data_IF_034368680732
#
_entry.id   IF_034368680732
#
_cell.length_a   1.000
_cell.length_b   1.000
_cell.length_c   1.000
_cell.angle_alpha   90.00
_cell.angle_beta   90.00
_cell.angle_gamma   90.00
#
_symmetry.space_group_name_H-M   'P 1'
#
loop_
_entity.id
_entity.type
_entity.pdbx_description
1 polymer ?
#
# COMPACT_ATOMS: atom_id res chain seq x y z
N UNK A 1 14.41 21.14 8.64
CA UNK A 1 12.96 22.50 8.17
C UNK A 1 13.05 22.13 6.94
N UNK A 2 12.00 22.07 6.52
CA UNK A 2 11.03 21.33 5.45
C UNK A 2 11.12 22.17 3.93
N UNK A 3 11.11 22.15 2.82
CA UNK A 3 10.89 22.68 1.49
C UNK A 3 9.48 23.20 1.54
N UNK A 4 8.96 24.36 2.82
CA UNK A 4 8.52 24.94 2.60
C UNK A 4 8.51 26.57 2.28
N UNK A 5 8.75 27.21 1.50
CA UNK A 5 9.14 28.31 1.70
C UNK A 5 8.93 29.60 0.58
N UNK A 6 7.73 30.03 0.36
CA UNK A 6 7.49 30.97 -0.27
C UNK A 6 6.45 30.77 -1.93
N UNK A 7 5.18 31.35 -1.28
CA UNK A 7 4.70 32.54 -1.98
C UNK A 7 3.24 32.61 -1.81
N UNK A 8 2.40 33.07 -0.64
CA UNK A 8 0.76 33.16 -0.60
C UNK A 8 0.88 34.69 -1.32
N UNK A 9 0.47 34.90 -2.31
CA UNK A 9 -0.66 35.73 -3.18
C UNK A 9 -2.03 35.86 -2.83
N UNK A 10 -2.77 36.61 -2.61
CA UNK A 10 -4.44 36.79 -2.05
C UNK A 10 -4.39 36.77 -3.83
N UNK A 11 -5.69 36.21 -4.11
CA UNK A 11 -6.34 36.33 -5.64
C UNK A 11 -7.78 36.50 -5.29
N UNK A 12 -8.50 37.97 -5.21
CA UNK A 12 -9.42 38.44 -5.07
C UNK A 12 -11.07 37.61 -6.17
N UNK A 13 -12.30 37.66 -5.75
CA UNK A 13 -12.89 36.63 -6.52
C UNK A 13 -13.56 37.38 -8.11
N UNK A 14 -13.98 36.78 -8.45
CA UNK A 14 -14.74 36.92 -9.44
C UNK A 14 -15.67 35.45 -9.59
N UNK A 15 -17.02 35.60 -10.31
CA UNK A 15 -17.92 34.15 -10.85
C UNK A 15 -17.86 34.95 -11.76
N UNK A 16 -17.93 33.64 -12.88
CA UNK A 16 -18.74 33.76 -13.78
C UNK A 16 -19.44 32.44 -14.48
N UNK A 17 -20.78 32.30 -15.05
CA UNK A 17 -21.26 31.07 -14.76
C UNK A 17 -21.01 30.23 -16.36
N UNK A 18 -22.20 29.04 -15.84
CA UNK A 18 -21.40 27.61 -16.47
C UNK A 18 -22.74 27.31 -17.70
N UNK A 19 -21.86 26.70 -18.91
CA UNK A 19 -22.60 26.44 -19.86
C UNK A 19 -22.22 25.10 -20.14
N UNK A 20 -22.59 23.91 -20.40
CA UNK A 20 -22.66 22.52 -20.76
C UNK A 20 -22.08 22.32 -22.12
N UNK A 21 -20.89 21.35 -22.48
CA UNK A 21 -20.96 21.12 -24.26
C UNK A 21 -19.55 20.38 -23.76
N UNK A 22 -19.18 19.25 -23.89
CA UNK A 22 -18.61 18.41 -24.19
C UNK A 22 -17.16 18.36 -23.91
N UNK A 23 -16.90 17.66 -22.74
CA UNK A 23 -15.27 16.99 -22.23
C UNK A 23 -14.56 16.05 -23.09
N UNK A 24 -13.53 17.15 -24.52
CA UNK A 24 -12.64 16.38 -24.92
C UNK A 24 -11.64 15.40 -23.36
N UNK A 25 -12.20 14.22 -23.48
CA UNK A 25 -11.13 13.40 -23.05
C UNK A 25 -9.30 13.29 -23.33
N UNK A 26 -8.69 14.24 -22.65
CA UNK A 26 -6.85 13.45 -23.65
C UNK A 26 -6.65 12.43 -22.34
N UNK A 27 -6.90 11.14 -22.79
CA UNK A 27 -6.02 10.14 -22.21
C UNK A 27 -5.68 9.35 -23.04
N UNK A 28 -4.16 9.40 -23.26
CA UNK A 28 -4.02 8.36 -24.21
C UNK A 28 -4.17 6.95 -23.68
N UNK A 29 -5.17 6.71 -23.79
CA UNK A 29 -5.53 4.95 -24.11
C UNK A 29 -5.01 4.34 -25.29
N UNK A 30 -3.93 3.48 -25.29
CA UNK A 30 -3.59 2.84 -26.06
C UNK A 30 -4.19 1.65 -26.56
N UNK A 31 -5.18 1.49 -27.56
CA UNK A 31 -5.86 0.50 -28.35
C UNK A 31 -5.44 -0.85 -28.53
N UNK A 32 -4.71 -1.70 -27.70
CA UNK A 32 -3.74 -2.92 -27.66
C UNK A 32 -4.23 -3.30 -26.85
N UNK A 33 -5.25 -3.57 -26.06
CA UNK A 33 -5.71 -4.27 -24.52
C UNK A 33 -6.70 -5.74 -25.09
N UNK A 34 -5.89 -6.99 -24.92
CA UNK A 34 -6.48 -8.05 -24.86
C UNK A 34 -7.60 -8.09 -24.37
N UNK A 35 -8.36 -9.50 -24.98
CA UNK A 35 -9.81 -9.51 -24.63
C UNK A 35 -10.00 -10.23 -23.39
N UNK A 36 -10.72 -9.54 -22.44
CA UNK A 36 -11.80 -9.73 -21.54
C UNK A 36 -11.02 -10.90 -20.07
N UNK A 37 -10.44 -9.33 -19.41
CA UNK A 37 -10.64 -9.65 -18.14
C UNK A 37 -11.57 -9.17 -17.43
N UNK A 38 -12.68 -9.87 -16.56
CA UNK A 38 -14.21 -9.28 -16.32
C UNK A 38 -13.77 -8.07 -15.56
N UNK A 39 -14.10 -7.00 -15.67
CA UNK A 39 -13.77 -5.59 -15.04
C UNK A 39 -14.90 -5.80 -14.16
N UNK A 40 -14.47 -5.65 -12.71
CA UNK A 40 -15.29 -5.68 -11.15
C UNK A 40 -14.93 -4.34 -10.65
N UNK A 41 -15.53 -3.49 -10.74
CA UNK A 41 -15.28 -2.52 -10.23
C UNK A 41 -14.94 -2.33 -8.40
N UNK A 42 -13.56 -1.67 -8.52
CA UNK A 42 -12.52 -1.19 -7.31
C UNK A 42 -12.54 -3.10 -6.79
N UNK A 43 -12.26 -3.77 -7.23
CA UNK A 43 -11.65 -5.20 -7.45
C UNK A 43 -10.70 -5.78 -8.29
N UNK A 44 -9.52 -5.82 -7.84
CA UNK A 44 -8.46 -6.27 -8.69
C UNK A 44 -7.70 -7.26 -8.48
N UNK A 45 -6.97 -7.82 -9.47
CA UNK A 45 -6.33 -9.16 -9.32
C UNK A 45 -4.76 -8.57 -8.50
N UNK A 46 -3.96 -9.42 -7.48
CA UNK A 46 -2.71 -9.63 -7.16
C UNK A 46 -2.15 -10.74 -6.92
N UNK A 47 -0.89 -10.63 -7.82
CA UNK A 47 -0.01 -11.47 -7.94
C UNK A 47 0.82 -11.46 -6.67
N UNK A 48 1.02 -12.68 -6.27
CA UNK A 48 1.60 -13.19 -4.81
C UNK A 48 2.75 -13.99 -5.25
N UNK A 49 3.09 -13.60 -6.49
CA UNK A 49 4.42 -14.49 -6.75
C UNK A 49 5.80 -13.66 -6.39
N UNK A 50 5.70 -12.91 -5.73
CA UNK A 50 6.73 -12.16 -5.69
C UNK A 50 6.11 -11.12 -4.33
N UNK A 51 7.57 -10.83 -3.30
CA UNK A 51 6.48 -10.13 -1.82
C UNK A 51 6.65 -8.39 -2.76
N UNK A 52 5.18 -8.22 -2.14
CA UNK A 52 4.54 -6.39 -2.02
C UNK A 52 4.63 -6.15 -1.04
N UNK A 53 4.99 -4.80 -0.99
CA UNK A 53 4.79 -3.83 0.42
C UNK A 53 4.74 -2.80 -0.10
N UNK A 54 3.46 -2.17 1.07
CA UNK A 54 2.63 -0.81 1.06
C UNK A 54 3.59 -0.07 1.66
N UNK A 55 3.83 1.19 1.84
CA UNK A 55 4.82 1.86 2.68
C UNK A 55 3.75 3.32 2.76
N UNK A 56 3.64 3.17 3.90
CA UNK A 56 2.58 4.12 4.60
C UNK A 56 3.38 4.92 5.36
N UNK A 57 2.67 6.15 5.99
CA UNK A 57 3.19 7.18 6.54
C UNK A 57 2.37 7.46 7.99
N UNK A 58 2.62 7.64 9.32
CA UNK A 58 2.13 8.19 9.79
C UNK A 58 1.25 9.61 9.80
N UNK A 59 2.43 10.34 8.95
CA UNK A 59 2.10 11.85 8.48
C UNK A 59 3.06 11.98 7.30
N UNK A 60 2.68 13.16 6.32
CA UNK A 60 3.69 14.31 5.69
C UNK A 60 5.20 14.28 6.64
N UNK A 61 6.49 13.81 5.74
CA UNK A 61 7.57 14.11 6.01
C UNK A 61 8.65 13.45 7.06
N UNK A 62 7.76 12.36 7.46
CA UNK A 62 8.19 11.03 8.49
C UNK A 62 9.13 9.91 7.77
N UNK A 63 9.80 10.62 6.14
CA UNK A 63 10.53 9.45 5.67
C UNK A 63 10.09 8.35 5.15
N UNK A 64 9.43 8.46 4.85
CA UNK A 64 8.53 7.31 3.57
C UNK A 64 9.20 7.26 2.63
N UNK A 65 9.94 8.08 1.41
CA UNK A 65 10.56 7.89 0.68
C UNK A 65 12.02 7.37 0.98
N UNK A 66 12.71 7.71 2.10
CA UNK A 66 13.96 7.33 2.98
C UNK A 66 14.02 5.74 2.98
N UNK A 67 12.74 5.53 3.68
CA UNK A 67 12.66 3.91 4.03
C UNK A 67 12.78 2.94 3.19
N UNK A 68 12.00 3.30 2.32
CA UNK A 68 11.38 2.58 0.26
C UNK A 68 12.87 2.88 -0.21
N UNK A 69 13.46 4.48 -0.31
CA UNK A 69 15.13 3.95 -0.95
C UNK A 69 16.16 3.01 -0.37
N UNK A 70 15.91 3.14 1.01
CA UNK A 70 16.94 2.08 1.98
C UNK A 70 16.36 0.54 1.94
N UNK A 71 15.34 0.20 1.72
CA UNK A 71 14.57 -1.62 1.35
C UNK A 71 15.00 -1.44 -0.19
N UNK A 72 14.99 -0.66 -0.90
CA UNK A 72 15.00 -0.59 -2.65
C UNK A 72 17.00 -1.06 -2.47
N UNK A 73 17.58 -0.35 -2.00
CA UNK A 73 19.00 -0.65 -1.80
C UNK A 73 19.43 -1.96 -1.30
N UNK A 74 18.75 -2.34 -0.37
CA UNK A 74 19.31 -3.61 0.36
C UNK A 74 18.65 -5.07 -0.60
N UNK A 75 17.27 -4.93 -1.39
CA UNK A 75 17.20 -5.73 -2.20
C UNK A 75 17.83 -5.62 -3.68
N UNK A 76 18.46 -4.62 -4.18
CA UNK A 76 19.42 -4.07 -5.29
C UNK A 76 20.47 -4.90 -4.70
N UNK A 77 20.93 -4.62 -3.14
CA UNK A 77 21.91 -5.56 -2.82
C UNK A 77 22.10 -7.07 -2.73
N UNK A 78 21.14 -7.43 -2.15
CA UNK A 78 20.24 -8.99 -2.31
C UNK A 78 20.87 -9.74 -3.58
N UNK A 79 21.58 -10.92 -3.24
CA UNK A 79 21.33 -11.80 -4.45
C UNK A 79 20.06 -12.76 -4.75
N UNK A 80 19.36 -12.84 -3.51
CA UNK A 80 17.83 -13.57 -3.93
C UNK A 80 17.06 -12.68 -4.45
N UNK A 81 17.30 -11.51 -4.84
CA UNK A 81 16.24 -10.58 -5.35
C UNK A 81 17.07 -10.60 -6.85
N UNK A 82 16.19 -10.76 -7.67
CA UNK A 82 16.70 -10.55 -9.28
C UNK A 82 16.56 -8.78 -9.67
N UNK A 83 15.27 -8.68 -9.50
CA UNK A 83 14.59 -7.01 -9.92
C UNK A 83 14.26 -6.52 -8.42
N UNK A 84 13.88 -5.22 -8.05
CA UNK A 84 13.09 -3.83 -7.94
C UNK A 84 12.21 -3.48 -8.50
N UNK A 85 10.88 -3.25 -8.38
CA UNK A 85 9.65 -2.40 -8.46
C UNK A 85 9.44 -1.32 -7.29
N UNK A 86 9.58 -0.27 -7.86
CA UNK A 86 9.12 1.02 -7.09
C UNK A 86 7.86 1.86 -7.57
N UNK A 87 7.23 1.96 -7.16
CA UNK A 87 5.99 2.63 -7.37
C UNK A 87 5.25 3.71 -6.76
N UNK A 88 5.12 5.08 -7.03
CA UNK A 88 4.37 5.78 -6.61
C UNK A 88 3.39 6.69 -7.18
N UNK A 89 1.85 5.66 -6.66
CA UNK A 89 0.68 5.74 -7.26
C UNK A 89 0.10 7.60 -7.46
N UNK A 90 0.43 8.45 -6.60
CA UNK A 90 0.13 9.51 -6.70
C UNK A 90 1.21 10.98 -6.29
N UNK A 91 1.58 11.53 -6.94
CA UNK A 91 2.96 12.59 -6.62
C UNK A 91 2.55 14.17 -6.66
N UNK A 92 2.89 15.22 -6.24
CA UNK A 92 2.92 16.03 -5.54
C UNK A 92 3.53 16.64 -5.91
N UNK A 93 3.63 18.53 -6.14
CA UNK A 93 4.98 19.22 -6.01
C UNK A 93 6.23 19.19 -6.52
N UNK A 94 6.54 18.26 -7.85
CA UNK A 94 7.40 18.57 -8.34
C UNK A 94 7.11 17.48 -9.81
N UNK A 95 7.96 17.64 -10.43
CA UNK A 95 8.59 16.35 -12.10
C UNK A 95 8.10 14.79 -11.25
N UNK A 96 7.39 14.05 -12.02
CA UNK A 96 6.95 12.13 -11.55
C UNK A 96 8.15 11.98 -11.37
N UNK A 97 9.89 12.33 -11.88
CA UNK A 97 10.69 11.54 -11.45
C UNK A 97 11.18 11.77 -10.08
N UNK A 98 10.78 12.74 -9.19
CA UNK A 98 11.68 13.44 -8.08
C UNK A 98 11.79 12.29 -7.52
N UNK A 99 11.34 11.43 -6.82
CA UNK A 99 11.54 10.47 -5.78
C UNK A 99 12.10 9.48 -7.03
N UNK A 100 11.91 8.98 -8.28
CA UNK A 100 12.78 7.99 -9.02
C UNK A 100 14.39 8.54 -9.18
N UNK A 101 14.54 9.50 -8.86
CA UNK A 101 16.09 10.20 -8.99
C UNK A 101 16.41 9.93 -7.79
N UNK A 102 15.56 10.35 -6.75
CA UNK A 102 16.18 10.39 -5.37
C UNK A 102 16.56 8.51 -5.39
N UNK A 103 15.87 7.59 -5.56
CA UNK A 103 16.00 6.17 -5.44
C UNK A 103 17.28 6.00 -6.15
N UNK A 104 17.38 6.26 -7.56
CA UNK A 104 18.27 6.33 -8.45
C UNK A 104 19.95 6.62 -8.26
N UNK A 105 19.63 7.57 -7.09
CA UNK A 105 21.50 8.38 -6.46
C UNK A 105 21.59 7.60 -5.99
N UNK A 106 20.85 6.41 -4.93
CA UNK A 106 21.54 5.94 -3.97
C UNK A 106 21.79 4.65 -3.84
N UNK A 107 21.62 4.05 -5.18
CA UNK A 107 21.94 2.43 -5.61
C UNK A 107 22.62 2.11 -6.90
N UNK A 108 22.81 1.07 -7.77
CA UNK A 108 22.93 0.62 -8.83
C UNK A 108 21.67 0.77 -9.43
N UNK A 109 21.26 1.54 -10.04
CA UNK A 109 20.34 1.54 -10.86
C UNK A 109 19.83 0.12 -11.92
N UNK A 110 20.68 -0.54 -12.41
CA UNK A 110 20.81 -1.37 -12.70
C UNK A 110 19.29 -2.63 -12.85
N UNK A 111 19.07 -2.61 -11.70
CA UNK A 111 18.17 -3.48 -11.37
C UNK A 111 16.75 -3.07 -10.78
N UNK A 112 16.62 -1.95 -10.78
CA UNK A 112 15.68 -0.53 -9.70
C UNK A 112 14.88 -0.19 -11.36
N UNK A 113 13.34 -1.02 -11.39
CA UNK A 113 12.04 0.10 -12.27
C UNK A 113 11.88 1.03 -11.41
N UNK A 114 11.65 2.34 -11.37
CA UNK A 114 10.50 3.19 -10.76
C UNK A 114 9.14 3.63 -11.76
N UNK A 115 8.30 3.72 -11.70
CA UNK A 115 7.12 4.44 -11.81
C UNK A 115 6.54 5.22 -11.05
N UNK A 116 6.02 6.27 -11.54
CA UNK A 116 4.90 7.36 -10.60
C UNK A 116 3.60 7.60 -11.73
N UNK A 117 2.41 7.02 -11.11
CA UNK A 117 1.53 6.72 -12.24
C UNK A 117 0.80 8.18 -12.63
N UNK A 118 0.33 8.77 -11.51
CA UNK A 118 -0.28 9.99 -11.36
C UNK A 118 0.40 11.07 -10.97
N UNK A 119 0.81 12.30 -11.57
CA UNK A 119 1.36 13.40 -10.82
C UNK A 119 0.47 14.90 -10.98
N UNK A 120 0.84 15.61 -10.22
CA UNK A 120 0.80 17.07 -10.07
C UNK A 120 1.62 18.10 -10.13
N UNK A 121 1.76 19.43 -10.61
CA UNK A 121 2.77 20.19 -10.68
C UNK A 121 2.62 21.02 -9.25
N UNK A 122 1.64 20.93 -8.59
CA UNK A 122 0.96 22.21 -7.04
C UNK A 122 1.28 20.94 -6.14
N UNK A 123 2.70 21.70 -5.19
CA UNK A 123 2.65 20.90 -3.79
C UNK A 123 1.96 20.95 -3.01
N UNK A 124 0.57 20.68 -3.32
CA UNK A 124 -0.64 20.21 -2.29
C UNK A 124 -1.30 19.63 -2.06
N UNK A 125 -1.68 18.51 -1.50
CA UNK A 125 -2.17 16.72 -0.95
C UNK A 125 -3.22 16.86 -2.22
N UNK A 126 -3.17 15.44 -2.95
CA UNK A 126 -3.80 15.33 -4.21
C UNK A 126 -4.96 15.64 -4.55
N UNK A 127 -6.02 15.73 -3.69
CA UNK A 127 -7.21 15.64 -3.79
C UNK A 127 -7.45 17.50 -4.23
N UNK A 128 -6.55 18.01 -3.54
CA UNK A 128 -6.64 19.43 -3.68
C UNK A 128 -5.85 20.12 -4.90
N UNK A 129 -4.63 19.63 -5.10
CA UNK A 129 -4.19 19.48 -6.51
C UNK A 129 -4.74 18.68 -7.94
N UNK A 130 -5.87 17.81 -7.58
CA UNK A 130 -6.30 17.38 -8.55
C UNK A 130 -7.34 18.01 -8.77
N UNK A 131 -8.05 19.24 -7.93
CA UNK A 131 -8.86 20.63 -8.11
C UNK A 131 -8.51 21.45 -8.55
N UNK A 132 -7.24 21.83 -8.48
CA UNK A 132 -6.52 23.27 -8.89
C UNK A 132 -6.17 23.04 -10.18
N UNK A 133 -5.81 21.79 -10.25
CA UNK A 133 -5.45 21.82 -12.01
C UNK A 133 -6.27 21.55 -12.34
N UNK A 134 -7.57 21.13 -12.29
CA UNK A 134 -8.73 20.34 -12.69
C UNK A 134 -7.98 18.67 -13.44
N UNK A 135 -7.48 18.23 -13.09
CA UNK A 135 -6.75 16.74 -13.32
C UNK A 135 -7.12 15.93 -12.48
N UNK A 136 -8.90 15.56 -12.46
CA UNK A 136 -9.41 14.23 -11.87
C UNK A 136 -9.17 13.04 -12.20
N UNK A 137 -8.87 12.47 -10.62
CA UNK A 137 -9.02 10.58 -11.11
C UNK A 137 -9.56 10.54 -10.19
N UNK A 138 -10.34 8.75 -10.60
CA UNK A 138 -11.19 8.22 -10.06
C UNK A 138 -10.76 7.26 -9.13
N UNK A 139 -11.09 6.13 -8.07
CA UNK A 139 -10.10 5.19 -7.06
C UNK A 139 -10.22 4.39 -8.42
N UNK A 140 -11.03 4.11 -8.94
CA UNK A 140 -10.80 2.19 -9.94
C UNK A 140 -9.89 2.88 -10.64
N UNK A 141 -10.03 4.06 -11.44
CA UNK A 141 -8.56 4.02 -12.27
C UNK A 141 -7.29 3.97 -11.92
N UNK A 142 -7.13 4.39 -10.65
CA UNK A 142 -6.05 4.64 -9.40
C UNK A 142 -5.49 2.59 -8.99
N UNK A 143 -6.64 2.27 -8.40
CA UNK A 143 -6.42 0.95 -8.53
C UNK A 143 -6.20 0.22 -9.28
N UNK A 144 -6.82 -0.21 -10.66
CA UNK A 144 -6.65 -0.93 -11.62
C UNK A 144 -4.97 -0.95 -12.06
N UNK A 145 -5.07 0.64 -12.69
CA UNK A 145 -3.51 1.26 -13.04
C UNK A 145 -2.55 0.76 -12.42
N UNK A 146 -2.67 0.51 -10.64
CA UNK A 146 -1.85 0.14 -9.69
C UNK A 146 -1.21 -1.26 -10.34
N UNK A 147 -2.58 -2.14 -10.01
CA UNK A 147 -2.58 -3.45 -9.96
C UNK A 147 -1.75 -3.82 -11.63
N UNK A 148 -2.10 -3.49 -12.59
CA UNK A 148 -1.26 -3.42 -13.81
C UNK A 148 0.38 -3.28 -13.82
N UNK A 149 0.70 -2.20 -13.16
CA UNK A 149 1.51 -1.80 -12.83
C UNK A 149 2.58 -2.79 -12.28
N UNK A 150 1.83 -2.73 -11.09
CA UNK A 150 2.45 -4.00 -10.03
C UNK A 150 2.32 -5.30 -10.77
N UNK A 151 1.90 -6.17 -12.07
CA UNK A 151 1.77 -7.04 -12.89
C UNK A 151 3.09 -6.83 -13.70
N UNK A 152 3.18 -5.57 -14.50
CA UNK A 152 3.95 -5.37 -15.16
C UNK A 152 5.44 -5.61 -14.75
N UNK A 153 5.75 -4.91 -13.52
CA UNK A 153 6.83 -4.77 -13.43
C UNK A 153 7.06 -6.42 -12.18
N UNK A 154 6.63 -7.29 -12.02
CA UNK A 154 7.20 -8.50 -11.20
C UNK A 154 7.25 -9.50 -12.61
N UNK A 155 8.50 -9.47 -13.40
CA UNK A 155 9.03 -10.22 -14.45
C UNK A 155 9.13 -11.36 -13.50
N UNK A 156 9.51 -11.92 -12.83
CA UNK A 156 10.28 -12.91 -12.00
C UNK A 156 9.55 -13.18 -10.49
N UNK A 157 9.69 -14.10 -9.92
CA UNK A 157 9.59 -14.46 -8.62
C UNK A 157 10.15 -14.19 -7.73
N UNK A 158 11.30 -13.55 -7.77
CA UNK A 158 12.35 -12.77 -6.80
C UNK A 158 12.44 -11.47 -7.16
N UNK A 159 11.24 -10.70 -7.71
CA UNK A 159 11.25 -9.13 -7.63
C UNK A 159 10.69 -8.88 -6.22
N UNK A 160 10.96 -7.53 -5.36
CA UNK A 160 10.41 -6.61 -4.71
C UNK A 160 10.09 -5.86 -5.24
N UNK A 161 8.32 -5.37 -4.95
CA UNK A 161 7.91 -4.92 -4.99
C UNK A 161 7.00 -3.70 -3.93
N UNK A 162 7.90 -2.10 -3.99
CA UNK A 162 7.31 -1.14 -3.28
C UNK A 162 6.56 -0.28 -3.44
N UNK A 163 5.53 -0.32 -2.94
CA UNK A 163 4.27 0.74 -3.34
C UNK A 163 4.20 1.96 -2.38
N UNK A 164 5.18 3.18 -2.84
CA UNK A 164 4.85 4.74 -1.44
C UNK A 164 3.42 5.28 -1.56
N UNK A 165 2.71 5.19 -0.62
CA UNK A 165 1.80 6.26 -0.67
C UNK A 165 2.02 7.50 -0.67
N UNK A 166 1.01 8.67 -0.73
CA UNK A 166 1.78 10.09 -0.44
C UNK A 166 0.70 10.56 0.51
N UNK A 167 1.47 11.45 1.35
CA UNK A 167 1.15 11.62 2.82
C UNK A 167 1.18 10.85 3.80
N UNK A 168 0.04 10.95 5.01
CA UNK A 168 0.08 10.17 5.76
C UNK A 168 -1.23 9.15 5.13
N UNK A 169 -1.97 8.27 6.27
CA UNK A 169 -2.39 7.11 6.25
C UNK A 169 -4.25 7.41 5.74
N UNK A 170 -4.01 8.41 6.42
CA UNK A 170 -5.39 9.07 6.21
C UNK A 170 -5.64 10.16 5.43
N UNK A 171 -4.45 10.00 4.64
CA UNK A 171 -4.20 11.46 3.65
C UNK A 171 -5.20 11.33 2.03
N UNK A 172 -6.05 12.07 2.26
CA UNK A 172 -7.14 12.27 0.43
C UNK A 172 -6.19 11.77 -0.24
N UNK A 173 -6.61 10.86 -1.40
CA UNK A 173 -6.16 10.55 -2.25
C UNK A 173 -6.92 11.60 -3.46
N UNK A 174 -6.34 11.71 -5.07
CA UNK A 174 -7.08 12.46 -6.05
C UNK A 174 -8.34 12.89 -5.75
N UNK A 175 -9.40 11.85 -5.07
CA UNK A 175 -10.60 11.49 -5.25
C UNK A 175 -11.22 12.24 -4.58
N UNK A 176 -10.36 12.54 -3.22
CA UNK A 176 -10.87 13.28 -2.07
C UNK A 176 -11.01 12.19 -0.98
N UNK A 177 -11.16 10.33 -1.22
CA UNK A 177 -11.33 9.30 -0.64
C UNK A 177 -9.77 9.45 0.61
N UNK A 178 -10.04 8.88 1.72
CA UNK A 178 -8.40 8.90 2.43
C UNK A 178 -7.71 7.64 1.40
N UNK A 179 -6.75 7.41 1.15
CA UNK A 179 -5.69 6.37 0.64
C UNK A 179 -5.90 5.08 1.07
N UNK A 180 -5.66 5.16 2.67
CA UNK A 180 -6.62 3.91 3.11
C UNK A 180 -7.71 3.16 3.15
N UNK A 181 -8.66 3.79 2.41
CA UNK A 181 -9.90 3.19 2.05
C UNK A 181 -10.00 2.74 0.36
N UNK A 182 -9.14 4.10 -0.43
CA UNK A 182 -8.88 3.68 -1.93
C UNK A 182 -7.79 2.50 -1.84
N UNK A 183 -6.77 2.02 -1.25
CA UNK A 183 -6.10 0.96 -1.81
C UNK A 183 -6.54 -0.62 -1.38
N UNK A 184 -7.62 -0.44 -0.06
CA UNK A 184 -7.88 -2.02 0.21
C UNK A 184 -8.25 -2.44 -0.95
N UNK A 185 -8.81 -2.81 -1.82
CA UNK A 185 -9.27 -3.93 -2.48
C UNK A 185 -7.73 -4.34 -3.26
N UNK A 186 -6.50 -3.84 -3.05
CA UNK A 186 -5.19 -4.57 -3.30
C UNK A 186 -4.44 -5.37 -1.60
N UNK A 187 -4.71 -4.40 -0.86
CA UNK A 187 -4.60 -5.14 0.42
C UNK A 187 -2.97 -5.97 0.47
N UNK A 188 -1.91 -5.29 -0.13
CA UNK A 188 -0.78 -5.84 0.60
C UNK A 188 -0.10 -5.43 2.00
N UNK A 189 0.51 -6.38 2.43
CA UNK A 189 1.08 -5.67 3.80
C UNK A 189 1.77 -4.76 3.96
N UNK A 190 1.83 -3.97 4.56
CA UNK A 190 1.97 -2.52 5.32
C UNK A 190 3.19 -2.92 6.30
N UNK A 191 3.73 -1.69 5.07
CA UNK A 191 5.32 -1.39 6.22
C UNK A 191 4.74 0.54 6.26
N UNK A 192 4.46 0.45 7.83
CA UNK A 192 3.99 2.02 8.99
C UNK A 192 5.47 2.94 9.05
N UNK A 193 6.32 3.92 8.27
CA UNK A 193 6.65 4.28 8.49
C UNK A 193 6.18 5.56 9.75
N UNK A 194 6.75 5.45 10.95
CA UNK A 194 5.88 6.10 12.03
C UNK A 194 6.85 7.18 12.17
N UNK A 195 6.31 8.02 13.04
CA UNK A 195 7.20 9.56 13.43
C UNK A 195 8.37 9.79 14.48
N UNK A 196 9.68 9.48 14.43
CA UNK A 196 10.21 9.63 15.41
C UNK A 196 10.59 10.80 16.17
N UNK A 197 9.93 12.16 15.65
CA UNK A 197 9.60 13.50 16.66
C UNK A 197 8.98 13.12 17.94
N UNK A 198 8.95 14.69 18.89
CA UNK A 198 8.04 14.55 19.82
C UNK A 198 6.53 14.73 19.30
N UNK A 199 5.65 13.92 20.13
CA UNK A 199 4.63 13.65 19.59
C UNK A 199 4.51 12.33 18.88
N UNK A 200 5.10 11.59 18.28
CA UNK A 200 5.17 11.14 16.64
C UNK A 200 4.70 9.93 17.65
N UNK A 201 4.52 9.22 18.73
CA UNK A 201 4.46 7.73 19.33
C UNK A 201 2.76 8.14 19.36
N UNK A 202 2.41 8.97 19.47
CA UNK A 202 0.56 9.55 19.76
C UNK A 202 0.26 9.46 17.91
N UNK A 203 0.82 9.84 16.61
CA UNK A 203 1.01 9.67 15.51
C UNK A 203 0.89 8.64 14.71
N UNK A 204 1.95 7.92 15.21
CA UNK A 204 2.32 6.25 14.86
C UNK A 204 1.01 5.32 15.26
N UNK A 205 0.99 5.34 16.54
CA UNK A 205 -0.17 4.65 17.32
C UNK A 205 -1.38 5.09 16.73
N UNK A 206 -1.55 6.18 16.30
CA UNK A 206 -3.24 6.28 15.81
C UNK A 206 -3.31 5.85 14.24
N UNK A 207 -2.39 6.24 13.63
CA UNK A 207 -1.88 5.97 12.15
C UNK A 207 -1.99 4.42 11.90
N UNK A 208 -1.59 3.58 12.92
CA UNK A 208 -1.21 1.89 13.17
C UNK A 208 -3.16 1.59 13.20
N UNK A 209 -3.58 2.29 14.31
CA UNK A 209 -5.24 1.70 14.62
C UNK A 209 -6.05 1.95 13.30
N UNK A 210 -5.67 2.78 12.47
CA UNK A 210 -6.45 3.45 11.72
C UNK A 210 -6.23 2.51 10.32
N UNK A 211 -5.03 1.66 10.10
CA UNK A 211 -4.89 0.80 9.28
C UNK A 211 -5.46 -0.60 9.69
N UNK A 212 -5.42 -0.34 11.28
CA UNK A 212 -5.98 -2.17 11.37
C UNK A 212 -7.22 -2.12 11.45
N UNK A 213 -7.87 -0.89 11.90
CA UNK A 213 -9.18 -1.11 11.55
C UNK A 213 -9.72 -1.21 9.84
N UNK A 214 -9.20 -0.95 9.49
CA UNK A 214 -9.40 -0.88 7.95
C UNK A 214 -8.97 -2.81 7.62
N UNK A 215 -8.72 -3.56 8.31
CA UNK A 215 -7.88 -4.72 7.70
C UNK A 215 -6.71 -4.44 7.16
N UNK A 216 -5.95 -3.82 7.37
CA UNK A 216 -4.38 -4.03 6.42
C UNK A 216 -3.39 -5.24 7.64
N UNK A 217 -3.10 -5.61 6.97
CA UNK A 217 -2.05 -6.45 7.87
C UNK A 217 -0.48 -5.39 7.93
N UNK A 218 -0.20 -4.72 9.49
CA UNK A 218 1.19 -3.77 9.25
C UNK A 218 1.93 -4.90 10.15
N UNK A 219 2.65 -5.62 9.29
CA UNK A 219 3.67 -6.79 10.50
C UNK A 219 5.19 -5.68 10.68
N UNK A 220 5.44 -4.22 9.91
CA UNK A 220 6.61 -3.33 10.76
C UNK A 220 6.26 -2.27 10.91
N UNK A 221 7.05 -1.85 11.94
CA UNK A 221 6.96 -0.45 12.00
C UNK A 221 8.50 -0.32 11.54
N UNK A 222 8.90 1.14 10.97
CA UNK A 222 9.86 1.78 10.78
C UNK A 222 9.93 3.06 11.52
N UNK A 223 11.04 3.34 12.49
CA UNK A 223 11.05 4.92 12.53
C UNK A 223 12.18 5.43 12.15
N UNK A 224 12.34 6.48 11.81
CA UNK A 224 13.92 7.46 11.96
C UNK A 224 13.40 8.40 13.35
N UNK A 225 14.18 7.57 14.41
CA UNK A 225 14.68 8.31 15.35
C UNK A 225 14.75 9.90 15.66
N UNK A 226 14.81 10.77 16.68
CA UNK A 226 15.35 11.89 17.16
C UNK A 226 16.07 11.69 17.96
N UNK A 227 17.38 12.37 18.39
CA UNK A 227 18.13 12.41 19.44
C UNK A 227 17.45 12.39 20.96
N UNK A 228 17.54 11.43 21.97
CA UNK A 228 16.99 11.27 22.88
C UNK A 228 15.35 11.23 22.93
N UNK A 229 14.41 10.93 22.39
CA UNK A 229 13.14 10.45 21.97
C UNK A 229 13.07 9.11 22.57
N UNK A 230 13.69 8.17 21.98
CA UNK A 230 13.22 6.47 22.51
C UNK A 230 11.85 6.47 21.75
N UNK A 231 10.96 6.86 20.79
CA UNK A 231 10.25 6.46 20.28
C UNK A 231 10.10 4.98 20.34
N UNK A 232 10.40 4.42 19.29
CA UNK A 232 10.93 3.07 19.12
C UNK A 232 10.76 2.20 20.47
N UNK A 233 11.37 2.23 21.37
CA UNK A 233 11.37 1.92 22.69
C UNK A 233 10.33 1.95 23.23
N UNK A 234 9.47 3.74 23.18
CA UNK A 234 7.99 3.25 23.76
C UNK A 234 6.80 2.87 23.78
N UNK A 235 7.13 2.18 22.22
CA UNK A 235 6.00 1.48 21.39
C UNK A 235 6.62 -0.31 21.35
N UNK A 236 7.39 -0.13 21.74
CA UNK A 236 7.71 -2.13 21.49
C UNK A 236 6.82 -2.90 22.35
N UNK A 237 6.33 -2.64 23.56
CA UNK A 237 5.73 -3.71 24.10
C UNK A 237 4.43 -3.82 23.51
N UNK A 238 3.94 -2.81 23.02
CA UNK A 238 2.46 -2.44 22.44
C UNK A 238 2.90 -3.08 20.62
N UNK A 239 3.92 -2.76 20.23
CA UNK A 239 4.17 -3.48 18.95
C UNK A 239 3.97 -5.32 19.61
N UNK A 240 4.73 -5.74 19.90
CA UNK A 240 4.94 -7.13 20.37
C UNK A 240 3.85 -7.60 20.63
N UNK A 241 2.72 -7.20 21.62
CA UNK A 241 1.29 -7.60 21.75
C UNK A 241 0.24 -7.96 20.39
N UNK A 242 1.04 -7.08 19.31
CA UNK A 242 0.26 -7.15 18.08
C UNK A 242 0.96 -8.02 17.19
N UNK A 243 2.35 -8.57 17.42
CA UNK A 243 3.37 -9.37 16.75
C UNK A 243 3.73 -8.10 15.43
N UNK A 244 4.24 -7.61 15.53
CA UNK A 244 4.76 -6.06 14.95
C UNK A 244 6.10 -5.85 14.97
N UNK A 245 7.38 -6.08 13.77
CA UNK A 245 8.86 -6.05 14.02
C UNK A 245 8.87 -4.15 14.13
N UNK A 246 9.38 -3.73 15.15
CA UNK A 246 9.90 -2.31 15.04
C UNK A 246 11.44 -1.90 14.73
N UNK A 247 11.74 -1.23 13.56
CA UNK A 247 12.81 -0.83 12.91
C UNK A 247 13.03 0.23 13.43
N UNK A 248 14.26 0.80 14.31
CA UNK A 248 14.58 1.68 14.98
C UNK A 248 15.99 2.11 14.02
N UNK A 249 15.87 3.23 12.70
CA UNK A 249 16.64 3.89 12.58
C UNK A 249 17.13 5.30 13.02
N UNK A 250 18.39 5.36 13.34
CA UNK A 250 18.88 6.56 13.88
C UNK A 250 18.61 7.95 13.14
N UNK A 251 18.76 9.58 13.30
CA UNK A 251 18.72 10.10 13.40
C UNK A 251 19.00 10.72 11.60
N UNK A 252 18.38 11.01 10.78
CA UNK A 252 19.00 11.31 9.58
C UNK A 252 20.07 12.90 9.78
N UNK A 253 21.51 13.21 9.01
CA UNK A 253 22.36 13.71 8.83
C UNK A 253 21.74 15.27 8.68
N UNK A 254 22.16 16.23 9.21
CA UNK A 254 22.18 18.00 8.78
C UNK A 254 22.20 17.84 7.23
N UNK A 255 21.26 18.36 6.54
CA UNK A 255 21.60 18.85 5.12
C UNK A 255 22.95 20.11 5.48
N UNK A 256 23.09 19.96 4.12
CA UNK A 256 22.97 19.08 2.70
C UNK A 256 23.89 17.43 2.64
N UNK A 257 24.32 17.06 4.00
CA UNK A 257 25.16 16.10 3.85
C UNK A 257 24.52 14.74 3.43
N UNK A 258 25.20 14.21 2.06
CA UNK A 258 24.97 13.19 1.33
C UNK A 258 24.61 12.21 2.46
N UNK A 259 23.13 10.97 1.82
CA UNK A 259 22.44 10.30 3.00
C UNK A 259 23.58 8.88 2.09
N UNK A 260 24.39 8.77 1.51
CA UNK A 260 25.32 7.02 1.07
C UNK A 260 25.70 6.75 2.45
N UNK A 261 26.69 7.22 3.01
CA UNK A 261 26.91 6.51 4.06
C UNK A 261 25.93 6.38 5.40
N UNK A 262 25.20 7.54 5.33
CA UNK A 262 24.18 7.14 6.27
C UNK A 262 23.33 5.82 6.12
N UNK A 263 22.63 5.38 4.78
CA UNK A 263 22.53 4.44 4.16
C UNK A 263 23.43 3.31 4.34
N UNK A 264 25.01 3.32 4.49
CA UNK A 264 26.10 2.06 4.61
C UNK A 264 25.71 1.90 5.97
N UNK A 265 25.57 2.65 7.12
CA UNK A 265 25.45 2.51 8.14
C UNK A 265 23.96 1.79 9.13
N UNK A 266 23.27 1.69 8.17
CA UNK A 266 22.32 0.94 8.13
C UNK A 266 22.03 -0.34 7.32
N UNK A 267 22.83 -0.40 6.70
CA UNK A 267 22.43 -1.85 5.66
C UNK A 267 21.97 -3.05 6.54
N UNK A 268 22.13 -3.15 7.97
CA UNK A 268 22.08 -4.47 8.26
C UNK A 268 20.24 -4.31 8.96
N UNK A 269 19.82 -3.39 8.84
CA UNK A 269 18.67 -2.54 9.55
C UNK A 269 17.38 -2.88 8.59
N UNK A 270 17.99 -2.49 6.88
CA UNK A 270 16.98 -2.41 6.12
C UNK A 270 17.29 -4.34 5.31
N UNK A 271 18.52 -4.56 5.62
CA UNK A 271 18.48 -6.23 5.30
C UNK A 271 17.83 -7.16 5.98
N UNK A 272 17.45 -6.74 6.86
CA UNK A 272 16.87 -7.45 8.10
C UNK A 272 15.29 -7.24 7.99
N UNK A 273 15.14 -5.92 7.42
CA UNK A 273 13.84 -5.48 7.08
C UNK A 273 13.25 -6.57 5.99
N UNK A 274 13.99 -6.33 4.67
CA UNK A 274 13.55 -7.17 3.88
C UNK A 274 13.61 -8.98 3.85
N UNK A 275 14.42 -9.42 4.87
CA UNK A 275 14.50 -10.94 4.91
C UNK A 275 13.18 -11.24 6.19
N UNK A 276 12.72 -10.11 7.04
CA UNK A 276 11.33 -10.06 7.41
C UNK A 276 10.32 -10.40 6.46
N UNK A 277 10.59 -9.39 5.38
CA UNK A 277 9.38 -9.12 4.45
C UNK A 277 9.08 -9.99 3.31
N UNK A 278 10.27 -11.07 3.04
CA UNK A 278 10.38 -12.05 2.23
C UNK A 278 9.89 -12.84 3.16
N UNK A 279 10.15 -13.30 4.23
CA UNK A 279 9.95 -13.93 5.28
C UNK A 279 8.61 -14.21 5.41
N UNK A 280 7.63 -13.10 6.06
CA UNK A 280 6.07 -12.83 6.04
C UNK A 280 5.51 -13.22 4.86
N UNK A 281 6.17 -12.98 3.91
CA UNK A 281 5.49 -13.58 2.18
C UNK A 281 5.46 -14.76 1.86
N UNK A 282 6.69 -15.24 1.99
CA UNK A 282 6.70 -16.97 2.09
C UNK A 282 5.62 -17.52 2.60
N UNK A 283 5.47 -17.08 4.32
CA UNK A 283 4.47 -17.60 5.25
C UNK A 283 3.09 -17.41 4.97
N UNK A 284 2.78 -16.01 3.91
CA UNK A 284 1.63 -15.93 3.81
C UNK A 284 0.92 -17.10 2.86
N UNK A 285 2.18 -17.00 1.56
CA UNK A 285 1.56 -18.34 -0.12
C UNK A 285 1.53 -19.64 0.59
N UNK A 286 2.32 -19.85 1.52
CA UNK A 286 2.76 -21.15 2.11
C UNK A 286 1.49 -21.68 2.55
N UNK A 287 0.78 -20.94 3.48
CA UNK A 287 -0.56 -21.01 4.56
C UNK A 287 -1.60 -20.99 3.16
N UNK A 288 -1.35 -19.77 2.19
CA UNK A 288 -2.72 -20.38 1.12
C UNK A 288 -2.87 -21.69 0.25
N UNK A 289 -1.49 -21.92 -0.11
CA UNK A 289 -1.34 -23.31 -0.50
C UNK A 289 -1.60 -24.59 0.12
N UNK A 290 -1.02 -24.25 1.35
CA UNK A 290 -1.69 -25.48 2.51
C UNK A 290 -3.39 -25.82 1.98
N UNK A 291 -3.70 -24.34 2.48
CA UNK A 291 -5.33 -24.90 2.74
C UNK A 291 -6.09 -24.98 1.18
N UNK A 292 -5.37 -24.27 0.45
CA UNK A 292 -6.09 -24.88 -0.99
C UNK A 292 -5.44 -26.79 -1.57
N UNK A 293 -4.29 -26.71 -1.17
CA UNK A 293 -4.07 -28.66 -1.10
C UNK A 293 -4.70 -29.55 -0.05
N UNK A 294 -4.80 -28.76 1.05
CA UNK A 294 -5.52 -29.71 1.77
C UNK A 294 -6.94 -29.52 1.97
N UNK A 295 -7.63 -29.02 0.74
CA UNK A 295 -9.44 -29.13 0.58
C UNK A 295 -10.16 -31.02 0.95
N UNK A 296 -8.91 -31.99 1.11
CA UNK A 296 -9.83 -32.82 1.43
C UNK A 296 -9.36 -33.05 3.18
N UNK A 297 -8.21 -32.72 3.77
CA UNK A 297 -8.34 -32.78 5.47
C UNK A 297 -9.33 -31.73 5.99
N UNK A 298 -9.09 -30.45 5.38
CA UNK A 298 -10.07 -29.48 5.95
C UNK A 298 -11.64 -30.43 6.15
N UNK A 299 -12.13 -31.00 4.82
CA UNK A 299 -13.12 -31.76 5.06
C UNK A 299 -13.15 -32.54 6.69
N UNK A 300 -12.20 -32.84 7.07
CA UNK A 300 -11.64 -33.68 8.33
C UNK A 300 -11.84 -32.78 9.86
N UNK A 301 -12.15 -31.90 9.93
CA UNK A 301 -12.07 -30.58 10.73
C UNK A 301 -13.38 -29.71 10.75
N UNK A 302 -13.92 -29.88 9.19
CA UNK A 302 -14.84 -28.72 9.26
C UNK A 302 -15.98 -29.61 8.57
N UNK A 303 -17.06 -28.97 9.33
CA UNK A 303 -18.69 -29.82 9.04
C UNK A 303 -19.27 -28.70 8.10
N UNK A 304 -19.52 -28.50 7.07
CA UNK A 304 -20.11 -27.47 6.55
C UNK A 304 -21.83 -28.05 6.59
N UNK A 305 -22.40 -26.79 6.40
CA UNK A 305 -23.70 -26.81 6.84
C UNK A 305 -24.65 -26.85 5.13
N UNK A 306 -25.61 -27.61 5.05
CA UNK A 306 -26.11 -27.70 3.41
C UNK A 306 -25.22 -28.17 2.52
N UNK A 307 -24.01 -28.87 2.91
CA UNK A 307 -23.40 -29.54 2.11
C UNK A 307 -22.65 -30.80 2.09
N UNK A 308 -22.88 -31.68 0.91
CA UNK A 308 -23.04 -33.06 1.05
C UNK A 308 -21.37 -33.43 0.20
N UNK A 309 -20.95 -33.48 1.81
CA UNK A 309 -19.25 -33.71 1.68
C UNK A 309 -18.71 -34.64 0.78
N UNK A 310 -19.30 -35.95 0.48
CA UNK A 310 -19.00 -36.95 -0.54
C UNK A 310 -18.63 -36.04 -2.24
N UNK A 311 -19.98 -35.40 -2.41
CA UNK A 311 -19.57 -34.37 -3.22
C UNK A 311 -18.95 -33.64 -3.86
N UNK A 312 -18.66 -32.94 -2.48
CA UNK A 312 -17.98 -31.16 -2.42
C UNK A 312 -16.47 -31.72 -3.73
N UNK A 313 -16.23 -30.51 -4.80
CA UNK A 313 -15.43 -30.75 -5.94
C UNK A 313 -13.90 -30.00 -5.21
N UNK A 314 -14.35 -28.96 -3.92
CA UNK A 314 -13.13 -28.29 -3.49
C UNK A 314 -13.74 -27.19 -2.85
N UNK A 315 -12.59 -26.52 -2.08
CA UNK A 315 -12.53 -25.39 -0.91
C UNK A 315 -12.47 -23.94 -2.00
N UNK A 316 -13.40 -23.22 -1.72
CA UNK A 316 -12.83 -22.12 -2.22
C UNK A 316 -12.01 -21.21 -1.31
N UNK A 317 -10.94 -20.95 -1.34
CA UNK A 317 -9.87 -19.94 -0.37
C UNK A 317 -10.24 -18.21 -0.54
N UNK A 318 -10.74 -17.94 0.12
CA UNK A 318 -10.76 -16.34 0.43
C UNK A 318 -9.92 -15.52 1.27
N UNK A 319 -8.98 -15.33 0.80
CA UNK A 319 -8.15 -14.36 1.98
C UNK A 319 -8.90 -13.22 2.70
N UNK A 320 -9.82 -12.50 1.70
CA UNK A 320 -9.78 -11.58 2.41
C UNK A 320 -11.30 -11.13 1.72
N UNK A 321 -11.74 -10.19 1.75
CA UNK A 321 -13.36 -9.83 1.23
C UNK A 321 -13.17 -7.95 1.17
N UNK A 322 -14.11 -7.26 0.48
CA UNK A 322 -14.04 -5.85 0.02
C UNK A 322 -15.20 -5.73 -0.79
N UNK A 323 -16.33 -4.66 -0.57
CA UNK A 323 -17.10 -3.93 -0.90
C UNK A 323 -18.09 -5.50 -1.55
N UNK A 324 -18.68 -5.79 -2.49
CA UNK A 324 -19.49 -6.88 -2.92
C UNK A 324 -18.34 -7.94 -3.30
N UNK A 325 -17.23 -7.96 -3.45
CA UNK A 325 -16.06 -9.17 -3.98
C UNK A 325 -15.09 -9.87 -2.47
N UNK A 326 -15.02 -10.67 -2.96
CA UNK A 326 -14.20 -12.08 -2.44
C UNK A 326 -12.69 -11.56 -3.07
N UNK A 327 -11.62 -11.35 -2.14
CA UNK A 327 -10.30 -12.08 -3.26
C UNK A 327 -9.85 -13.42 -2.68
N UNK A 328 -10.26 -14.43 -3.91
CA UNK A 328 -10.12 -15.70 -3.64
C UNK A 328 -8.49 -16.12 -4.09
N UNK A 329 -8.00 -16.99 -3.63
CA UNK A 329 -6.34 -17.28 -3.91
C UNK A 329 -6.65 -18.53 -5.07
N UNK A 330 -5.77 -18.15 -5.88
CA UNK A 330 -5.93 -19.17 -7.20
C UNK A 330 -4.34 -19.35 -7.25
N UNK A 331 -4.12 -20.72 -6.68
CA UNK A 331 -3.11 -21.73 -6.81
C UNK A 331 -1.85 -21.89 -7.65
N UNK A 332 -2.59 -22.10 -9.15
CA UNK A 332 -2.36 -22.24 -10.25
C UNK A 332 -1.32 -21.19 -10.73
N UNK A 333 -1.90 -19.90 -10.28
CA UNK A 333 -1.17 -18.63 -10.80
C UNK A 333 -0.77 -17.73 -9.94
N UNK A 334 -0.97 -18.58 -8.56
CA UNK A 334 -0.26 -17.94 -7.50
C UNK A 334 -0.91 -16.35 -7.17
N UNK A 335 -1.78 -15.69 -6.93
CA UNK A 335 -2.53 -14.64 -7.44
C UNK A 335 -3.63 -14.63 -6.64
N UNK A 336 -4.18 -13.51 -6.36
CA UNK A 336 -5.59 -12.98 -5.24
C UNK A 336 -6.35 -12.93 -6.73
N UNK A 337 -7.63 -13.26 -6.92
CA UNK A 337 -8.42 -12.94 -7.91
C UNK A 337 -9.64 -12.21 -7.60
N UNK A 338 -10.35 -11.14 -7.99
CA UNK A 338 -11.55 -10.75 -6.97
C UNK A 338 -12.81 -11.82 -7.79
N UNK A 339 -13.36 -11.81 -7.40
CA UNK A 339 -14.86 -12.56 -7.46
C UNK A 339 -15.91 -12.04 -6.62
N UNK A 340 -17.06 -11.56 -7.23
CA UNK A 340 -18.46 -11.23 -6.90
C UNK A 340 -18.98 -12.05 -6.10
N UNK A 341 -19.40 -11.39 -4.78
CA UNK A 341 -20.22 -12.38 -3.75
C UNK A 341 -21.42 -12.07 -4.53
N UNK A 342 -22.37 -12.92 -5.50
CA UNK A 342 -23.07 -12.74 -5.85
C UNK A 342 -24.43 -13.63 -5.07
N UNK A 343 -24.50 -14.46 -4.17
CA UNK A 343 -24.76 -14.79 -3.22
C UNK A 343 -25.07 -14.08 -1.76
N UNK A 344 -24.62 -13.26 -2.06
CA UNK A 344 -24.47 -12.21 -0.67
C UNK A 344 -24.45 -12.68 0.95
N UNK A 345 -23.39 -13.95 0.90
CA UNK A 345 -22.72 -14.60 1.76
C UNK A 345 -24.09 -15.14 2.60
N UNK A 346 -24.95 -15.81 1.48
CA UNK A 346 -26.30 -16.06 2.48
C UNK A 346 -26.94 -15.10 2.70
N UNK A 347 -27.28 -14.26 1.86
CA UNK A 347 -28.36 -13.10 1.81
C UNK A 347 -28.24 -11.93 3.52
N UNK A 348 -26.50 -12.40 3.51
CA UNK A 348 -26.22 -11.85 4.84
C UNK A 348 -25.81 -10.12 4.55
N UNK A 349 -24.94 -10.17 3.23
CA UNK A 349 -24.23 -9.00 2.67
C UNK A 349 -25.86 -7.98 2.42
N UNK A 350 -25.55 -7.02 3.03
CA UNK A 350 -26.12 -5.71 2.51
C UNK A 350 -25.35 -3.97 2.25
N UNK A 351 -24.24 -4.07 3.53
CA UNK A 351 -23.44 -3.01 3.25
C UNK A 351 -21.66 -2.90 3.21
N UNK A 352 -21.90 -3.97 1.81
CA UNK A 352 -20.49 -4.67 1.24
C UNK A 352 -19.78 -4.87 2.52
N UNK A 353 -18.69 -5.41 2.39
CA UNK A 353 -17.57 -6.58 2.94
C UNK A 353 -16.26 -5.45 3.35
N UNK A 354 -15.61 -5.30 4.53
CA UNK A 354 -14.91 -4.85 5.19
C UNK A 354 -15.13 -2.90 5.22
N UNK A 355 -16.82 -2.99 5.52
CA UNK A 355 -17.64 -1.27 5.51
C UNK A 355 -16.62 -0.93 6.95
N UNK A 356 -15.69 0.20 6.59
CA UNK A 356 -14.87 0.88 7.68
C UNK A 356 -15.40 1.89 8.91
N UNK A 357 -17.13 1.80 8.38
CA UNK A 357 -17.95 2.27 9.17
C UNK A 357 -18.47 1.55 9.97
N UNK A 358 -18.98 0.47 9.80
CA UNK A 358 -19.40 -0.70 10.63
C UNK A 358 -18.06 -1.17 10.98
N UNK A 359 -17.04 -1.56 10.84
CA UNK A 359 -16.04 -1.69 11.52
C UNK A 359 -15.44 -0.81 12.99
N UNK A 360 -16.01 0.55 12.70
CA UNK A 360 -15.50 1.94 13.92
C UNK A 360 -16.85 1.17 15.03
N UNK A 361 -17.92 1.56 14.00
CA UNK A 361 -19.03 1.12 15.38
C UNK A 361 -18.88 -0.28 16.21
N UNK A 362 -18.48 -1.10 15.60
CA UNK A 362 -18.14 -2.28 16.21
C UNK A 362 -17.30 -2.36 17.59
N UNK A 363 -16.10 -1.63 16.88
CA UNK A 363 -14.72 -1.53 17.92
C UNK A 363 -15.15 -0.43 18.98
N UNK A 364 -15.77 0.56 18.72
CA UNK A 364 -16.22 1.58 19.46
C UNK A 364 -17.63 0.88 20.41
N UNK A 365 -18.62 -0.32 20.06
CA UNK A 365 -19.24 -0.58 21.43
C UNK A 365 -18.73 -1.91 21.83
N UNK A 366 -17.75 -2.50 21.54
CA UNK A 366 -16.91 -3.16 22.40
C UNK A 366 -15.50 -2.77 23.42
N UNK A 367 -15.45 -1.29 22.76
CA UNK A 367 -14.64 -0.59 24.11
C UNK A 367 -15.37 -0.15 24.95
N UNK A 368 -17.10 -0.09 25.01
CA UNK A 368 -17.53 0.89 25.76
C UNK A 368 -18.37 -0.51 26.74
#
# INVERSE_FOLDING_TARGET
MMLSALRRRSFSSRAAASRPGLLHVGCNIRRDDPPSKQYVPNAVSVSLRSPIVQVFGSNTDVGKTIVSAGLCRAAVQSSATSSVGYIKPLQTGGDSMMDARFLHSHMDASRLTCETLFSWDTPVSPHLAAQLEQKSLTDDILVHRLSDAIHKLQPTASTLMVVETAGGVCSPSASGKFQCDVYRPLRPPAVLVGDGKLGGISATMSALDSLLLRGYDVPWIVLIEQDDLGNAAAIADRAAELNISVFALPKLPPQPTPLHDWYMAQDEIFRSLLSAISTYHQRRVDRLHAISSQAQDVRLILWWPFTQHKQNRGVLVIDSAYGDSFATFDAASTSLEPMVDACASWWTQGLGHGNPKAALAVATTAAR
#
